data_IF_240408239674
#
_entry.id   IF_240408239674
#
_cell.length_a   1.000
_cell.length_b   1.000
_cell.length_c   1.000
_cell.angle_alpha   90.00
_cell.angle_beta   90.00
_cell.angle_gamma   90.00
#
_symmetry.space_group_name_H-M   'P 1'
#
loop_
_entity.id
_entity.type
_entity.pdbx_description
1 polymer ?
#
# COMPACT_ATOMS: atom_id res chain seq x y z
N UNK A 1 22.14 -16.25 10.71
CA UNK A 1 21.29 -15.62 9.84
C UNK A 1 20.62 -14.18 10.08
N UNK A 2 20.40 -13.56 9.28
CA UNK A 2 19.51 -12.30 10.15
C UNK A 2 18.12 -12.58 9.11
N UNK A 3 16.76 -12.73 10.29
CA UNK A 3 15.48 -13.01 10.02
C UNK A 3 14.81 -12.43 9.18
N UNK A 4 14.60 -12.78 7.86
CA UNK A 4 13.52 -11.68 7.07
C UNK A 4 12.54 -11.71 7.78
N UNK A 5 12.05 -12.23 8.55
CA UNK A 5 10.31 -12.30 8.89
C UNK A 5 10.93 -10.73 10.09
N UNK A 6 11.80 -10.67 10.99
CA UNK A 6 12.54 -9.40 11.95
C UNK A 6 12.39 -8.03 10.84
N UNK A 7 13.01 -8.06 9.51
CA UNK A 7 13.11 -7.30 8.65
C UNK A 7 11.45 -6.34 8.03
N UNK A 8 11.10 -7.36 7.57
CA UNK A 8 9.35 -7.33 7.55
C UNK A 8 8.70 -6.37 8.61
N UNK A 9 9.14 -7.35 10.02
CA UNK A 9 8.32 -6.43 10.88
C UNK A 9 8.55 -5.32 11.15
N UNK A 10 9.89 -4.32 11.07
CA UNK A 10 11.40 -3.20 11.23
C UNK A 10 10.56 -2.43 10.04
N UNK A 11 10.56 -2.89 8.58
CA UNK A 11 9.97 -2.35 7.36
C UNK A 11 8.14 -1.37 7.82
N UNK A 12 7.50 -2.42 8.37
CA UNK A 12 5.93 -2.73 8.46
C UNK A 12 5.76 -1.23 9.74
N UNK A 13 6.57 -1.16 10.49
CA UNK A 13 6.96 -0.41 11.74
C UNK A 13 7.59 0.78 11.13
N UNK A 14 8.42 0.87 10.51
CA UNK A 14 8.98 2.07 9.37
C UNK A 14 8.11 2.90 8.63
N UNK A 15 6.77 2.01 7.60
CA UNK A 15 6.08 2.56 7.16
C UNK A 15 4.77 3.40 7.74
N UNK A 16 4.60 2.79 8.69
CA UNK A 16 3.10 3.19 9.90
C UNK A 16 3.57 4.52 9.93
N UNK A 17 4.74 4.60 10.55
CA UNK A 17 5.50 6.00 11.55
C UNK A 17 6.10 7.27 10.83
N UNK A 18 5.72 6.78 9.70
CA UNK A 18 7.40 7.22 8.56
C UNK A 18 8.69 7.35 9.43
N UNK A 19 9.38 6.56 9.62
CA UNK A 19 10.33 6.68 10.55
C UNK A 19 9.56 5.71 11.86
N UNK A 20 10.49 4.86 12.40
CA UNK A 20 10.19 4.21 13.97
C UNK A 20 10.56 5.39 14.60
N UNK A 21 9.67 5.48 16.02
CA UNK A 21 9.94 6.44 16.81
C UNK A 21 10.81 6.24 17.78
N UNK A 22 11.11 7.10 18.40
CA UNK A 22 12.33 6.82 19.72
C UNK A 22 11.47 5.89 21.12
N UNK A 23 10.13 6.29 20.93
CA UNK A 23 9.08 5.35 21.95
C UNK A 23 9.02 4.34 21.72
N UNK A 24 8.89 3.54 20.05
CA UNK A 24 8.89 2.41 19.62
C UNK A 24 10.54 1.64 19.71
N UNK A 25 11.30 2.20 19.06
CA UNK A 25 12.63 2.18 19.56
C UNK A 25 13.39 1.41 20.64
N UNK A 26 13.18 2.18 21.60
CA UNK A 26 13.75 1.91 23.15
C UNK A 26 12.95 0.51 23.30
N UNK A 27 11.84 0.20 22.83
CA UNK A 27 11.10 -1.07 22.85
C UNK A 27 11.71 -2.44 22.40
N UNK A 28 12.53 -2.49 21.36
CA UNK A 28 12.96 -3.03 19.91
C UNK A 28 14.78 -3.76 20.84
N UNK A 29 14.68 -4.80 20.51
CA UNK A 29 15.57 -6.27 21.09
C UNK A 29 17.27 -5.29 20.60
N UNK A 30 18.04 -5.77 21.51
CA UNK A 30 19.24 -5.21 20.31
C UNK A 30 19.65 -4.90 19.17
N UNK A 31 19.68 -6.74 18.81
CA UNK A 31 19.21 -7.47 17.28
C UNK A 31 18.81 -6.36 16.38
N UNK A 32 17.42 -6.53 16.78
CA UNK A 32 16.84 -5.09 15.74
C UNK A 32 17.15 -3.92 15.87
N UNK A 33 17.49 -3.09 16.79
CA UNK A 33 18.26 -2.11 16.74
C UNK A 33 19.55 -2.16 16.16
N UNK A 34 20.07 -2.77 16.21
CA UNK A 34 21.68 -2.59 15.47
C UNK A 34 20.86 -2.50 13.45
N UNK A 35 20.05 -3.16 13.45
CA UNK A 35 19.49 -3.07 11.68
C UNK A 35 19.03 -1.55 11.50
N UNK A 36 18.92 -0.53 12.67
CA UNK A 36 18.15 1.02 11.86
C UNK A 36 19.48 1.29 12.10
N UNK A 37 19.04 2.73 11.47
CA UNK A 37 19.89 4.09 10.79
C UNK A 37 18.82 5.34 11.70
N UNK A 38 19.68 6.06 12.77
CA UNK A 38 18.88 7.42 13.18
C UNK A 38 18.84 8.16 11.89
N UNK A 39 18.18 8.97 12.05
CA UNK A 39 17.74 10.06 10.59
C UNK A 39 17.01 11.05 11.68
N UNK A 40 17.75 12.42 12.56
CA UNK A 40 17.27 13.55 13.07
C UNK A 40 15.96 12.45 14.10
N UNK A 41 15.07 12.52 14.27
CA UNK A 41 14.25 11.65 15.58
C UNK A 41 13.81 10.83 15.55
N UNK A 42 13.90 9.99 14.55
CA UNK A 42 13.35 8.80 13.80
C UNK A 42 14.75 7.82 13.43
N UNK A 43 14.27 6.57 13.11
CA UNK A 43 15.13 5.67 13.08
C UNK A 43 14.39 5.11 11.64
N UNK A 44 15.54 4.36 10.97
CA UNK A 44 15.11 3.59 9.40
C UNK A 44 15.92 2.47 9.38
N UNK A 45 15.79 0.95 8.42
CA UNK A 45 16.31 0.07 8.16
C UNK A 45 17.73 0.62 7.36
N UNK A 46 18.47 0.28 7.66
CA UNK A 46 19.58 0.39 6.82
C UNK A 46 19.40 -0.35 5.67
N UNK A 47 20.01 0.09 4.79
CA UNK A 47 20.16 0.15 2.93
C UNK A 47 20.22 -1.62 3.07
N UNK A 48 21.64 -2.37 3.67
CA UNK A 48 21.52 -3.66 3.63
C UNK A 48 20.44 -4.57 4.05
N UNK A 49 20.00 -4.02 4.66
CA UNK A 49 18.40 -4.45 4.90
C UNK A 49 17.29 -4.44 4.77
N UNK A 50 17.00 -3.18 4.27
CA UNK A 50 16.16 -2.65 3.42
C UNK A 50 15.93 -3.40 2.33
N UNK A 51 16.91 -3.02 1.00
CA UNK A 51 17.14 -4.03 0.00
C UNK A 51 16.69 -5.57 0.01
N UNK A 52 16.72 -5.92 1.00
CA UNK A 52 16.37 -7.69 1.19
C UNK A 52 14.61 -7.73 0.71
N UNK A 53 13.86 -6.49 1.09
CA UNK A 53 12.51 -6.73 1.01
C UNK A 53 12.17 -5.89 0.05
N UNK A 54 11.50 -6.45 -1.35
CA UNK A 54 10.53 -5.80 -2.28
C UNK A 54 9.14 -5.21 -2.17
N UNK A 55 9.02 -4.10 -2.11
CA UNK A 55 7.82 -3.49 -1.46
C UNK A 55 7.58 -2.87 -2.82
N UNK A 56 6.15 -3.39 -2.90
CA UNK A 56 4.75 -3.12 -3.88
C UNK A 56 3.82 -2.41 -2.93
N UNK A 57 3.86 -0.97 -4.02
CA UNK A 57 2.76 -0.16 -3.27
C UNK A 57 1.61 -0.63 -4.60
N UNK A 58 0.13 -0.58 -4.52
CA UNK A 58 -0.88 0.30 -4.99
C UNK A 58 -1.85 0.83 -4.06
N UNK A 59 -2.66 1.47 -4.80
CA UNK A 59 -3.57 2.28 -4.49
C UNK A 59 -5.10 2.58 -4.99
N UNK A 60 -5.79 2.60 -4.49
CA UNK A 60 -7.46 3.01 -5.14
C UNK A 60 -8.09 3.35 -4.39
N UNK A 61 -9.82 3.79 -4.63
CA UNK A 61 -10.74 3.73 -3.96
C UNK A 61 -11.28 2.79 -2.82
N UNK A 62 -11.60 1.72 -3.51
CA UNK A 62 -11.97 0.85 -2.49
C UNK A 62 -13.60 1.00 -1.83
N UNK A 63 -14.20 1.31 -2.79
CA UNK A 63 -15.60 2.29 -2.31
C UNK A 63 -16.61 0.97 -1.70
N UNK A 64 -16.97 -0.12 -2.75
CA UNK A 64 -17.49 -1.65 -2.86
C UNK A 64 -16.75 -2.42 -2.99
N UNK A 65 -16.21 -3.46 -2.18
CA UNK A 65 -15.32 -4.24 -2.27
C UNK A 65 -16.26 -5.34 -3.59
N UNK A 66 -15.47 -6.50 -4.43
CA UNK A 66 -15.66 -7.09 -4.93
C UNK A 66 -14.58 -8.14 -5.81
N UNK A 67 -14.71 -8.83 -6.00
CA UNK A 67 -13.63 -9.84 -6.09
C UNK A 67 -12.60 -9.42 -7.22
N UNK A 68 -13.13 -8.59 -8.60
CA UNK A 68 -11.93 -7.47 -8.72
C UNK A 68 -11.35 -6.30 -8.38
N UNK A 69 -11.51 -6.48 -7.19
CA UNK A 69 -10.17 -5.53 -5.87
C UNK A 69 -9.32 -6.78 -5.56
N UNK A 70 -10.14 -7.73 -4.80
CA UNK A 70 -9.28 -8.76 -4.69
C UNK A 70 -7.90 -9.63 -5.46
N UNK A 71 -8.40 -10.13 -6.25
CA UNK A 71 -7.51 -10.23 -7.27
C UNK A 71 -6.30 -9.56 -8.07
N UNK A 72 -7.08 -7.82 -7.98
CA UNK A 72 -5.76 -7.34 -8.43
C UNK A 72 -4.86 -7.08 -7.50
N UNK A 73 -5.35 -6.85 -6.01
CA UNK A 73 -4.80 -6.50 -5.17
C UNK A 73 -3.57 -8.21 -4.81
N UNK A 74 -4.20 -9.83 -5.05
CA UNK A 74 -3.70 -10.82 -5.27
C UNK A 74 -2.38 -11.10 -5.95
N UNK A 75 -2.53 -10.21 -7.58
CA UNK A 75 -1.58 -10.08 -8.60
C UNK A 75 -0.79 -8.85 -8.25
N UNK A 76 -0.76 -8.03 -7.62
CA UNK A 76 -0.17 -7.14 -7.30
C UNK A 76 0.61 -7.61 -6.28
N UNK A 77 0.68 -8.27 -4.93
CA UNK A 77 1.20 -9.37 -4.46
C UNK A 77 2.60 -9.90 -5.08
N UNK A 78 2.05 -10.58 -6.13
CA UNK A 78 3.18 -11.47 -6.88
C UNK A 78 4.53 -10.39 -7.02
N UNK A 79 4.70 -9.07 -6.94
CA UNK A 79 5.65 -8.19 -7.81
C UNK A 79 6.30 -8.27 -6.97
N UNK A 80 6.21 -8.41 -5.52
CA UNK A 80 7.37 -8.55 -4.47
C UNK A 80 6.75 -9.10 -3.03
N UNK A 81 7.55 -8.76 -1.83
CA UNK A 81 7.57 -9.30 -0.39
C UNK A 81 6.57 -8.65 0.26
N UNK A 82 6.30 -7.80 0.36
CA UNK A 82 5.04 -6.78 0.98
C UNK A 82 4.49 -5.93 -0.22
N UNK A 83 3.61 -6.26 0.14
CA UNK A 83 1.89 -5.27 -0.74
C UNK A 83 1.46 -4.23 0.41
N UNK A 84 2.22 -2.65 0.07
CA UNK A 84 1.08 -2.01 0.92
C UNK A 84 0.09 -0.94 -0.01
N UNK A 85 -1.02 -1.08 0.46
CA UNK A 85 -1.81 -0.31 -0.18
C UNK A 85 -2.56 1.00 0.59
N UNK A 86 -2.40 2.05 -1.13
CA UNK A 86 -3.44 3.17 -0.39
C UNK A 86 -4.42 2.97 -0.49
N UNK A 87 -5.19 3.27 0.15
CA UNK A 87 -6.67 3.70 0.24
C UNK A 87 -7.14 5.48 0.23
N UNK A 88 -7.82 5.84 -0.83
CA UNK A 88 -7.84 7.02 -0.67
C UNK A 88 -8.48 7.76 0.27
N UNK A 89 -7.89 9.04 0.21
CA UNK A 89 -8.32 9.77 1.46
C UNK A 89 -10.16 10.41 0.88
N UNK A 90 -11.25 10.74 1.60
CA UNK A 90 -12.07 10.75 1.04
C UNK A 90 -12.11 12.13 -0.11
N UNK A 91 -11.32 13.18 0.53
CA UNK A 91 -11.16 14.18 -0.78
C UNK A 91 -11.11 13.95 -1.80
N UNK A 92 -9.37 12.65 -1.63
CA UNK A 92 -9.44 12.44 -2.84
C UNK A 92 -10.66 11.60 -3.87
N UNK A 93 -11.30 10.43 -3.61
CA UNK A 93 -11.95 10.02 -3.80
C UNK A 93 -13.37 11.10 -4.71
N UNK A 94 -13.36 12.16 -4.29
CA UNK A 94 -14.26 12.52 -4.45
C UNK A 94 -14.12 13.53 -5.87
N UNK A 95 -12.76 14.09 -5.88
CA UNK A 95 -12.10 14.38 -6.93
C UNK A 95 -12.16 13.45 -8.52
N UNK A 96 -11.76 12.40 -7.94
CA UNK A 96 -11.06 11.51 -8.64
C UNK A 96 -12.62 10.26 -9.54
N UNK A 97 -13.17 10.20 -8.46
CA UNK A 97 -15.04 9.59 -9.30
C UNK A 97 -15.83 10.39 -8.82
N UNK A 98 -16.65 10.06 -7.47
CA UNK A 98 -17.70 10.22 -6.96
C UNK A 98 -17.84 10.18 -5.37
N UNK A 99 -18.85 10.83 -4.57
CA UNK A 99 -18.91 10.63 -3.44
C UNK A 99 -18.89 9.03 -2.71
N UNK A 100 -17.91 8.75 -2.09
CA UNK A 100 -18.11 7.36 -1.72
C UNK A 100 -18.97 7.06 -0.52
N UNK A 101 -19.29 5.94 -0.98
CA UNK A 101 -20.58 5.31 0.12
C UNK A 101 -19.97 5.12 1.57
N UNK A 102 -18.74 4.64 1.17
CA UNK A 102 -17.97 4.45 2.59
C UNK A 102 -16.71 5.33 3.00
N UNK A 103 -16.89 5.47 4.13
CA UNK A 103 -15.58 6.84 4.28
C UNK A 103 -14.47 6.27 4.22
N UNK A 104 -13.50 6.98 4.34
CA UNK A 104 -11.57 6.32 4.27
C UNK A 104 -11.33 5.61 5.24
N UNK A 105 -12.19 5.62 6.75
CA UNK A 105 -11.64 4.53 7.68
C UNK A 105 -12.21 2.83 6.90
N UNK A 106 -13.57 2.96 7.12
CA UNK A 106 -14.03 1.63 6.59
C UNK A 106 -13.42 1.21 5.48
N UNK A 107 -13.25 1.90 4.39
CA UNK A 107 -12.64 1.24 3.45
C UNK A 107 -11.27 0.73 3.75
N UNK A 108 -10.11 1.54 4.47
CA UNK A 108 -9.07 0.74 4.96
C UNK A 108 -9.28 -0.20 5.37
N UNK A 109 -10.05 -0.33 6.89
CA UNK A 109 -10.66 -1.41 7.93
C UNK A 109 -10.88 -2.53 6.56
N UNK A 110 -11.56 -2.86 5.66
CA UNK A 110 -12.16 -3.37 4.83
C UNK A 110 -10.47 -4.11 4.28
N UNK A 111 -9.92 -3.42 3.46
CA UNK A 111 -8.58 -3.39 2.72
C UNK A 111 -7.82 -3.94 3.54
N UNK A 112 -7.89 -4.03 5.20
CA UNK A 112 -6.48 -4.37 6.16
C UNK A 112 -6.79 -6.08 6.43
N UNK A 113 -8.12 -6.28 6.24
CA UNK A 113 -8.71 -7.63 6.57
C UNK A 113 -8.61 -8.35 5.31
N UNK A 114 -7.73 -8.34 4.33
CA UNK A 114 -7.55 -8.65 3.11
C UNK A 114 -5.95 -9.63 3.72
N UNK A 115 -6.09 -11.07 3.41
CA UNK A 115 -4.80 -11.46 3.57
C UNK A 115 -3.76 -11.43 2.78
N UNK A 116 -3.85 -10.81 1.60
CA UNK A 116 -2.72 -10.22 0.45
C UNK A 116 -1.88 -9.02 0.88
N UNK A 117 -2.59 -8.51 1.83
CA UNK A 117 -2.65 -7.04 2.05
C UNK A 117 -1.44 -6.88 3.54
N UNK A 118 -0.36 -6.85 3.22
CA UNK A 118 0.47 -6.38 4.24
C UNK A 118 0.81 -5.17 4.86
N UNK A 119 -0.05 -4.62 4.61
CA UNK A 119 -0.24 -2.95 5.34
C UNK A 119 -1.10 -1.86 4.34
N UNK A 120 -2.17 -1.63 5.45
CA UNK A 120 -2.71 -0.28 4.25
C UNK A 120 -3.03 1.20 5.05
N UNK A 121 -3.30 2.12 4.36
CA UNK A 121 -2.88 3.50 4.85
C UNK A 121 -3.80 4.37 4.08
N UNK A 122 -4.54 5.43 4.77
CA UNK A 122 -4.91 6.08 4.24
C UNK A 122 -4.26 7.43 3.19
N UNK A 123 -4.52 7.83 2.01
CA UNK A 123 -3.56 8.27 0.96
C UNK A 123 -4.01 9.81 1.42
N UNK A 124 -2.87 10.61 1.18
CA UNK A 124 -2.51 12.27 1.28
C UNK A 124 -2.80 12.97 -0.08
N UNK A 125 -2.89 13.69 -0.31
CA UNK A 125 -3.40 14.53 -1.33
C UNK A 125 -1.95 14.50 -2.90
N UNK A 126 -0.94 14.35 -2.27
CA UNK A 126 0.41 14.12 -3.19
C UNK A 126 0.54 12.75 -3.17
N UNK A 127 0.47 12.24 -4.33
CA UNK A 127 0.25 10.67 -4.70
C UNK A 127 2.38 9.89 -4.45
N UNK A 128 3.02 11.31 -5.04
CA UNK A 128 4.76 11.29 -4.91
C UNK A 128 4.92 10.92 -3.28
N UNK A 129 4.62 11.72 -2.73
CA UNK A 129 4.17 11.33 -0.64
C UNK A 129 4.39 10.17 -0.52
N UNK A 130 3.31 9.61 -1.17
CA UNK A 130 2.97 8.21 -0.45
C UNK A 130 4.13 7.13 -0.97
N UNK A 131 4.48 7.20 -2.32
CA UNK A 131 5.78 6.62 -2.94
C UNK A 131 6.58 6.64 -1.90
N UNK A 132 7.17 7.93 -1.28
CA UNK A 132 8.34 8.12 -0.70
C UNK A 132 8.36 7.72 0.79
N UNK A 133 7.25 7.76 1.22
CA UNK A 133 6.55 7.05 2.80
C UNK A 133 6.71 5.77 2.37
N UNK A 134 6.15 5.23 2.00
CA UNK A 134 6.52 3.84 1.77
C UNK A 134 7.64 3.13 1.44
N UNK A 135 8.51 3.99 0.13
CA UNK A 135 10.07 3.63 -0.32
C UNK A 135 9.62 2.49 -1.20
N UNK A 136 8.53 2.76 -2.11
CA UNK A 136 8.31 1.67 -3.09
C UNK A 136 9.37 1.36 -3.98
N UNK A 137 9.47 -0.30 -4.43
CA UNK A 137 10.48 -0.47 -5.56
C UNK A 137 10.07 -0.77 -6.75
N UNK A 138 8.54 -1.41 -6.39
CA UNK A 138 6.94 -1.54 -7.70
C UNK A 138 6.06 -0.68 -7.06
N UNK A 139 5.58 -0.39 -8.35
CA UNK A 139 4.13 0.39 -8.18
C UNK A 139 3.46 -0.73 -9.16
N UNK A 140 2.12 -1.19 -8.99
CA UNK A 140 1.31 -1.39 -9.56
C UNK A 140 0.03 -0.76 -9.92
N UNK A 141 -0.34 -0.67 -10.46
CA UNK A 141 -1.64 0.09 -11.24
C UNK A 141 -2.63 -1.38 -11.88
N UNK A 142 -3.95 -0.99 -11.31
CA UNK A 142 -4.90 -1.83 -12.01
C UNK A 142 -4.87 -1.60 -13.58
N UNK A 143 -5.85 -2.47 -14.18
CA UNK A 143 -5.86 -2.36 -16.07
C UNK A 143 -6.76 -0.96 -15.91
N UNK A 144 -7.60 -0.41 -15.27
CA UNK A 144 -8.26 1.02 -15.83
C UNK A 144 -7.54 2.18 -15.19
N UNK A 145 -6.43 1.60 -14.71
CA UNK A 145 -5.96 3.13 -14.23
C UNK A 145 -4.83 3.94 -15.12
N UNK A 146 -5.13 5.36 -15.14
CA UNK A 146 -3.81 5.71 -15.74
C UNK A 146 -2.54 6.16 -14.70
N UNK A 147 -1.33 5.65 -15.48
CA UNK A 147 0.19 5.57 -15.04
C UNK A 147 -0.11 7.56 -14.89
N UNK A 148 0.53 7.66 -13.51
CA UNK A 148 0.67 9.15 -13.86
C UNK A 148 2.09 9.17 -12.84
N UNK A 149 3.09 8.24 -13.03
CA UNK A 149 4.32 8.16 -12.24
C UNK A 149 5.52 7.64 -13.49
N UNK A 150 6.68 8.74 -13.37
CA UNK A 150 7.34 8.36 -14.20
C UNK A 150 8.42 7.23 -13.76
N UNK A 151 9.06 6.37 -14.34
CA UNK A 151 10.09 5.48 -13.91
C UNK A 151 11.56 6.21 -13.89
N UNK A 152 11.95 6.28 -12.57
CA UNK A 152 13.07 6.76 -12.10
C UNK A 152 13.77 5.37 -10.92
N UNK A 153 13.21 6.34 -9.52
CA UNK A 153 13.51 5.17 -8.87
C UNK A 153 12.97 3.80 -8.21
N UNK A 154 11.88 3.19 -9.07
CA UNK A 154 10.87 2.33 -8.57
C UNK A 154 10.48 2.08 -10.18
N UNK A 155 10.01 0.70 -10.10
CA UNK A 155 9.48 0.14 -11.24
C UNK A 155 7.91 -0.02 -11.18
N UNK A 156 7.22 0.46 -12.84
CA UNK A 156 6.16 0.63 -12.41
C UNK A 156 5.29 -0.79 -13.83
N UNK A 157 4.20 -0.92 -13.24
CA UNK A 157 3.49 -2.02 -13.69
C UNK A 157 1.77 -2.06 -13.76
N UNK A 158 1.62 -1.95 -14.71
CA UNK A 158 -0.08 -1.71 -15.37
C UNK A 158 -0.44 -3.23 -15.51
N UNK A 159 -1.59 -4.01 -14.58
CA UNK A 159 -2.07 -4.92 -15.00
C UNK A 159 -2.74 -5.37 -15.95
N UNK A 160 -2.65 -6.11 -17.10
CA UNK A 160 -3.73 -6.07 -18.48
C UNK A 160 -4.51 -6.64 -18.40
N UNK A 161 -5.04 -7.31 -17.45
CA UNK A 161 -6.00 -8.28 -17.18
C UNK A 161 -7.05 -7.56 -16.26
N UNK A 162 -8.59 -7.24 -16.99
CA UNK A 162 -9.40 -7.36 -16.11
C UNK A 162 -9.90 -8.34 -15.05
N UNK A 163 -9.89 -8.27 -14.19
CA UNK A 163 -10.66 -9.34 -13.44
C UNK A 163 -12.52 -9.24 -12.62
N UNK A 164 -12.73 -10.60 -13.30
CA UNK A 164 -14.29 -10.09 -12.22
C UNK A 164 -15.49 -10.12 -13.52
N UNK A 165 -15.06 -10.27 -14.80
CA UNK A 165 -16.03 -9.79 -16.10
C UNK A 165 -16.49 -8.74 -16.09
N UNK A 166 -18.00 -8.32 -16.32
CA UNK A 166 -18.80 -7.31 -16.82
C UNK A 166 -19.13 -6.78 -15.46
N UNK A 167 -19.73 -6.88 -14.16
CA UNK A 167 -20.03 -7.29 -13.02
C UNK A 167 -19.10 -6.51 -11.96
N UNK A 168 -17.83 -6.95 -12.04
CA UNK A 168 -16.73 -6.37 -11.14
C UNK A 168 -16.17 -4.75 -11.48
N UNK A 169 -17.02 -3.88 -11.75
CA UNK A 169 -16.88 -2.34 -11.24
C UNK A 169 -17.96 -1.65 -10.36
N UNK A 170 -17.76 -1.51 -9.66
CA UNK A 170 -18.79 -0.61 -8.25
C UNK A 170 -19.50 0.02 -8.75
N UNK A 171 -19.45 0.96 -10.01
CA UNK A 171 -20.42 1.79 -10.87
C UNK A 171 -21.55 0.94 -10.94
N UNK A 172 -21.12 -0.23 -11.79
CA UNK A 172 -21.95 -1.50 -12.51
C UNK A 172 -23.07 -1.86 -11.32
N UNK A 173 -21.94 -2.36 -10.19
CA UNK A 173 -22.83 -3.10 -8.48
C UNK A 173 -23.68 -2.22 -8.29
N UNK A 174 -23.68 -1.02 -8.07
CA UNK A 174 -24.81 0.35 -7.61
C UNK A 174 -25.87 0.14 -8.46
N UNK A 175 -25.59 0.23 -9.58
CA UNK A 175 -26.89 0.71 -10.66
C UNK A 175 -27.57 -0.81 -10.84
N UNK A 176 -27.10 -1.90 -10.67
CA UNK A 176 -27.66 -2.87 -10.69
C UNK A 176 -28.38 -3.08 -9.66
N UNK A 177 -27.74 -2.59 -8.06
CA UNK A 177 -28.54 -2.63 -6.96
C UNK A 177 -29.53 -1.47 -6.91
N UNK A 178 -29.93 -0.64 -7.45
CA UNK A 178 -30.68 0.41 -7.65
C UNK A 178 -30.33 1.76 -6.51
N UNK A 179 -29.15 1.51 -6.53
CA UNK A 179 -28.73 2.55 -5.26
C UNK A 179 -27.78 3.74 -5.91
#
# INVERSE_FOLDING_TARGET
MIDKSTIRKLLLMQIRDNGISGKDFAKLLLGEKTMLVRKGKRYFLEPKFRNQMKVVLTGGVFDILHIGHLRTLEEAKKYGDVLVVVVASDKTAMREKRKPMNNAKSRLEMIRALSCVDYALIGVAKKEKMVKRVGADVIVFGYDQRVFLNERDYKVVKLKKKFGGLSAKTTKIIIKMGI
#
